data_IF_887646300446
#
_entry.id   IF_887646300446
#
_cell.length_a   1.000
_cell.length_b   1.000
_cell.length_c   1.000
_cell.angle_alpha   90.00
_cell.angle_beta   90.00
_cell.angle_gamma   90.00
#
_symmetry.space_group_name_H-M   'P 1'
#
loop_
_entity.id
_entity.type
_entity.pdbx_description
1 polymer ?
#
# COMPACT_ATOMS: atom_id res chain seq x y z
N UNK A 1 11.27 -7.16 12.03
CA UNK A 1 11.15 -6.36 13.12
C UNK A 1 11.04 -4.51 13.15
N UNK A 2 11.10 -4.79 11.76
CA UNK A 2 10.56 -3.17 11.37
C UNK A 2 8.90 -3.15 11.54
N UNK A 3 8.29 -4.32 11.16
CA UNK A 3 6.73 -4.59 11.17
C UNK A 3 5.66 -4.21 12.46
N UNK A 4 6.50 -4.71 13.33
CA UNK A 4 5.78 -4.44 14.55
C UNK A 4 5.92 -3.13 15.45
N UNK A 5 6.94 -2.18 14.98
CA UNK A 5 7.21 -1.06 15.54
C UNK A 5 6.52 0.05 14.78
N UNK A 6 5.80 -0.30 13.96
CA UNK A 6 4.81 0.54 13.42
C UNK A 6 3.76 0.73 13.67
N UNK A 7 2.61 -0.94 14.19
CA UNK A 7 1.55 -1.16 14.35
C UNK A 7 1.98 -0.73 16.29
N UNK A 8 2.79 -0.79 16.39
CA UNK A 8 2.50 -0.24 18.12
C UNK A 8 2.26 1.63 18.13
N UNK A 9 3.43 2.16 17.28
CA UNK A 9 3.27 3.23 16.99
C UNK A 9 1.60 3.57 16.81
N UNK A 10 1.00 2.91 15.58
CA UNK A 10 -0.56 3.47 14.91
C UNK A 10 -1.14 3.40 16.28
N UNK A 11 -1.26 2.27 17.00
CA UNK A 11 -2.39 2.32 18.19
C UNK A 11 -1.91 3.14 19.49
N UNK A 12 -1.02 3.69 19.48
CA UNK A 12 -0.43 4.43 20.71
C UNK A 12 -1.18 6.29 19.94
N UNK A 13 -0.46 6.55 18.46
CA UNK A 13 -0.91 7.80 17.96
C UNK A 13 -2.20 7.86 17.62
N UNK A 14 -3.36 6.94 17.39
CA UNK A 14 -4.86 7.04 17.62
C UNK A 14 -5.30 7.02 19.02
N UNK A 15 -4.50 6.58 19.99
CA UNK A 15 -5.06 7.36 21.43
C UNK A 15 -4.52 7.96 21.95
N UNK A 16 -3.62 8.47 21.17
CA UNK A 16 -2.94 10.03 21.87
C UNK A 16 -3.63 10.87 21.02
N UNK A 17 -4.19 10.99 19.26
CA UNK A 17 -4.81 11.88 18.64
C UNK A 17 -6.42 12.03 19.57
N UNK A 18 -7.08 11.24 20.41
CA UNK A 18 -8.31 11.35 20.98
C UNK A 18 -8.00 12.17 21.97
N UNK A 19 -6.25 11.82 22.74
CA UNK A 19 -5.61 12.47 24.43
C UNK A 19 -5.46 14.09 23.89
N UNK A 20 -4.88 14.51 22.72
CA UNK A 20 -4.77 16.10 22.11
C UNK A 20 -5.27 16.67 22.38
N UNK A 21 -6.92 16.24 21.44
CA UNK A 21 -7.94 17.29 21.56
C UNK A 21 -8.94 17.83 22.91
N UNK A 22 -7.42 16.92 24.35
CA UNK A 22 -8.20 17.41 25.75
C UNK A 22 -7.01 17.98 26.39
N UNK A 23 -6.09 18.67 25.27
CA UNK A 23 -5.23 19.72 25.93
C UNK A 23 -5.11 21.16 25.52
N UNK A 24 -6.09 21.50 24.62
CA UNK A 24 -6.43 22.81 24.03
C UNK A 24 -7.26 23.43 25.29
N UNK A 25 -7.35 23.56 26.08
CA UNK A 25 -8.35 23.64 27.55
C UNK A 25 -9.01 24.94 27.13
N UNK A 26 -10.18 24.64 27.32
CA UNK A 26 -11.53 24.97 27.84
C UNK A 26 -12.67 24.38 27.10
N UNK A 27 -13.10 23.12 28.01
CA UNK A 27 -14.13 22.98 27.26
C UNK A 27 -15.04 23.15 28.75
N UNK A 28 -16.42 23.45 27.98
CA UNK A 28 -17.62 24.11 29.31
C UNK A 28 -18.30 22.78 29.92
N UNK A 29 -17.66 21.53 30.46
CA UNK A 29 -18.20 20.61 30.98
C UNK A 29 -17.96 20.48 32.58
N UNK A 30 -19.04 21.63 32.56
CA UNK A 30 -19.19 21.36 34.58
C UNK A 30 -20.88 20.97 34.68
N UNK A 31 -21.19 20.15 35.00
CA UNK A 31 -22.48 19.24 35.23
C UNK A 31 -22.63 18.27 33.99
N UNK A 32 -22.60 17.29 33.89
CA UNK A 32 -23.82 15.84 34.82
C UNK A 32 -24.92 15.49 33.92
N UNK A 33 -24.72 16.30 32.41
CA UNK A 33 -26.31 16.42 31.04
C UNK A 33 -25.38 15.82 30.20
N UNK A 34 -25.75 14.81 29.61
CA UNK A 34 -25.26 14.11 28.17
C UNK A 34 -26.17 15.31 27.49
N UNK A 35 -25.63 15.50 26.25
CA UNK A 35 -25.47 16.33 25.02
C UNK A 35 -27.45 15.96 24.87
N UNK A 36 -27.55 17.20 24.54
CA UNK A 36 -28.63 17.72 23.87
C UNK A 36 -28.89 16.61 22.67
N UNK A 37 -30.70 16.41 23.31
CA UNK A 37 -31.18 14.61 22.11
C UNK A 37 -30.59 15.22 20.74
N UNK A 38 -30.05 16.18 19.90
CA UNK A 38 -30.02 16.76 18.89
C UNK A 38 -28.49 17.56 18.56
N UNK A 39 -27.70 16.47 19.24
CA UNK A 39 -25.98 17.41 18.61
C UNK A 39 -25.42 16.79 17.42
N UNK A 40 -24.65 17.47 16.39
CA UNK A 40 -23.72 16.53 15.20
C UNK A 40 -23.17 16.01 15.94
N UNK A 41 -22.87 14.60 15.62
CA UNK A 41 -21.61 13.76 15.98
C UNK A 41 -20.50 13.69 15.16
N UNK A 42 -19.82 14.09 15.34
CA UNK A 42 -18.26 13.23 14.02
C UNK A 42 -18.32 11.59 14.43
N UNK A 43 -18.88 10.67 13.38
CA UNK A 43 -18.82 9.22 13.33
C UNK A 43 -17.67 8.91 13.21
N UNK A 44 -16.42 9.32 12.40
CA UNK A 44 -15.52 9.14 12.02
C UNK A 44 -14.43 10.22 11.56
N UNK A 45 -13.39 10.49 12.29
CA UNK A 45 -12.35 11.25 11.32
C UNK A 45 -10.88 9.93 11.57
N UNK A 46 -11.02 9.34 10.43
CA UNK A 46 -9.72 8.76 9.88
C UNK A 46 -8.59 10.30 9.02
N UNK A 47 -7.63 10.26 9.94
CA UNK A 47 -6.66 10.40 9.32
C UNK A 47 -6.57 9.37 7.92
N UNK A 48 -6.21 9.93 6.82
CA UNK A 48 -5.57 9.63 5.75
C UNK A 48 -4.00 9.87 5.97
N UNK A 49 -3.88 8.43 6.97
CA UNK A 49 -2.37 8.36 7.77
C UNK A 49 -1.15 8.21 6.25
N UNK A 50 -0.92 8.85 5.30
CA UNK A 50 0.30 8.39 4.67
C UNK A 50 1.21 7.61 4.90
N UNK A 51 1.43 6.43 4.79
CA UNK A 51 2.48 5.66 5.40
C UNK A 51 3.35 5.84 4.04
N UNK A 52 4.15 6.76 3.94
CA UNK A 52 5.21 6.91 2.82
C UNK A 52 3.38 7.56 1.43
N UNK A 53 3.36 9.22 1.62
CA UNK A 53 3.35 9.74 0.37
C UNK A 53 5.19 10.20 0.18
N UNK A 54 5.76 9.11 0.51
CA UNK A 54 7.46 9.28 -0.29
C UNK A 54 7.08 9.58 -1.67
N UNK A 55 6.76 10.92 -2.34
CA UNK A 55 7.15 11.47 -3.49
C UNK A 55 7.87 10.74 -4.44
N UNK A 56 7.63 9.15 -4.53
CA UNK A 56 8.67 8.25 -5.34
C UNK A 56 7.07 7.16 -6.18
N UNK A 57 7.26 7.70 -8.05
CA UNK A 57 6.40 7.72 -8.44
C UNK A 57 4.72 7.25 -8.71
N UNK A 58 4.12 7.72 -7.91
CA UNK A 58 2.63 7.70 -7.98
C UNK A 58 1.74 8.52 -8.09
N UNK A 59 1.95 10.22 -8.66
CA UNK A 59 1.17 11.09 -8.58
C UNK A 59 -0.49 10.76 -8.81
N UNK A 60 -1.05 10.76 -7.60
CA UNK A 60 -2.96 10.76 -7.86
C UNK A 60 -3.87 9.85 -8.37
N UNK A 61 -3.12 8.79 -9.16
CA UNK A 61 -4.35 7.82 -9.05
C UNK A 61 -4.79 7.13 -7.92
N UNK A 62 -5.01 7.57 -6.69
CA UNK A 62 -5.25 7.51 -5.64
C UNK A 62 -6.76 7.05 -5.21
N UNK A 63 -7.27 6.08 -5.07
CA UNK A 63 -8.80 5.50 -4.85
C UNK A 63 -8.76 4.95 -3.40
N UNK A 64 -8.97 5.54 -2.16
CA UNK A 64 -8.84 5.27 -1.09
C UNK A 64 -10.29 4.73 -0.66
N UNK A 65 -10.71 3.64 -0.28
CA UNK A 65 -11.86 3.29 0.71
C UNK A 65 -10.69 2.52 1.84
N UNK A 66 -11.65 3.52 2.96
CA UNK A 66 -11.37 3.46 4.30
C UNK A 66 -12.29 3.46 5.30
N UNK A 67 -12.45 2.71 6.17
CA UNK A 67 -13.75 2.10 6.97
C UNK A 67 -13.50 3.46 8.53
N UNK A 68 -14.97 3.65 7.85
CA UNK A 68 -16.04 4.54 8.50
C UNK A 68 -15.92 3.32 10.78
N UNK A 69 -15.22 3.92 11.23
CA UNK A 69 -15.57 3.78 12.93
C UNK A 69 -16.04 4.52 13.52
N UNK A 70 -17.26 3.99 14.91
CA UNK A 70 -17.54 4.72 15.29
C UNK A 70 -16.83 4.90 16.77
N UNK A 71 -17.31 5.61 17.72
CA UNK A 71 -16.64 6.08 19.05
C UNK A 71 -16.28 4.71 19.88
N UNK A 72 -16.85 3.66 19.56
CA UNK A 72 -16.61 2.53 20.50
C UNK A 72 -15.34 1.57 19.01
N UNK A 73 -14.34 2.15 18.60
CA UNK A 73 -13.81 1.78 17.33
C UNK A 73 -14.64 0.45 16.61
N UNK A 74 -15.46 0.94 16.92
CA UNK A 74 -16.43 -0.36 15.67
C UNK A 74 -16.39 -0.37 14.40
N UNK A 75 -16.66 -1.11 13.56
CA UNK A 75 -16.63 -0.60 11.86
C UNK A 75 -18.13 -0.37 11.69
N UNK A 76 -18.73 0.86 11.84
CA UNK A 76 -19.76 1.22 10.60
C UNK A 76 -20.10 1.34 9.67
N UNK A 77 -18.98 1.49 8.79
CA UNK A 77 -19.66 1.39 7.44
C UNK A 77 -17.94 1.90 6.38
N UNK A 78 -17.80 1.78 5.00
CA UNK A 78 -16.60 2.69 4.45
C UNK A 78 -17.03 3.37 3.36
N UNK A 79 -16.24 4.92 3.44
CA UNK A 79 -16.20 5.91 2.96
C UNK A 79 -15.18 5.44 1.79
N UNK A 80 -15.54 5.99 0.73
CA UNK A 80 -14.59 6.75 -0.60
C UNK A 80 -14.12 7.55 -1.38
N UNK A 81 -12.88 7.88 -0.96
CA UNK A 81 -12.21 9.19 -1.31
C UNK A 81 -11.17 8.98 -2.87
N UNK A 82 -11.60 9.47 -3.40
CA UNK A 82 -10.87 9.63 -4.67
C UNK A 82 -9.92 11.01 -5.00
N UNK A 83 -8.95 11.01 -5.29
CA UNK A 83 -7.68 12.23 -5.94
C UNK A 83 -7.33 12.24 -7.11
N UNK A 84 -7.10 13.22 -7.83
CA UNK A 84 -6.97 12.81 -9.20
C UNK A 84 -5.98 13.96 -9.47
N UNK A 85 -4.99 14.09 -10.09
CA UNK A 85 -3.92 15.12 -10.76
C UNK A 85 -5.04 15.37 -12.03
N UNK A 86 -4.89 16.52 -12.11
CA UNK A 86 -5.85 16.94 -13.41
C UNK A 86 -5.24 18.15 -14.54
N UNK A 87 -5.27 18.64 -15.57
CA UNK A 87 -5.06 20.08 -16.44
C UNK A 87 -5.85 20.95 -15.91
N UNK A 88 -5.33 22.18 -15.81
CA UNK A 88 -6.01 23.40 -15.49
C UNK A 88 -7.84 23.41 -15.76
N UNK A 89 -7.86 22.60 -16.98
CA UNK A 89 -9.02 22.39 -17.78
C UNK A 89 -10.36 21.39 -16.87
N UNK A 90 -9.54 20.85 -15.39
CA UNK A 90 -10.14 19.98 -14.50
C UNK A 90 -9.82 18.18 -15.42
N UNK A 91 -9.67 17.88 -16.69
CA UNK A 91 -9.19 16.74 -17.46
C UNK A 91 -8.09 15.83 -17.02
N UNK A 92 -8.49 14.94 -16.15
CA UNK A 92 -7.72 13.95 -15.46
C UNK A 92 -6.75 13.43 -16.39
N UNK A 93 -5.07 13.30 -15.93
CA UNK A 93 -4.55 12.49 -16.70
C UNK A 93 -4.69 11.01 -16.94
N UNK A 94 -4.62 10.57 -17.90
CA UNK A 94 -4.60 8.85 -18.64
C UNK A 94 -3.23 8.19 -18.21
N UNK A 95 -3.18 7.25 -18.19
CA UNK A 95 -1.60 6.48 -18.59
C UNK A 95 -0.88 6.77 -20.01
N UNK A 96 -1.50 7.51 -20.82
CA UNK A 96 -1.41 7.56 -22.16
C UNK A 96 -0.83 9.04 -22.26
N UNK A 97 -0.71 9.63 -21.90
CA UNK A 97 -0.31 11.67 -21.37
C UNK A 97 0.93 11.42 -20.91
N UNK A 98 1.85 10.97 -20.86
CA UNK A 98 3.03 10.52 -20.72
C UNK A 98 3.45 11.41 -19.16
N UNK A 99 2.68 11.92 -18.89
CA UNK A 99 2.77 13.56 -17.73
C UNK A 99 3.18 12.68 -16.59
N UNK A 100 4.49 12.46 -16.32
CA UNK A 100 5.16 11.74 -15.15
C UNK A 100 6.38 12.74 -14.45
N UNK A 101 6.44 12.92 -13.30
CA UNK A 101 7.33 13.46 -12.52
C UNK A 101 7.94 12.43 -11.42
N UNK A 102 9.01 12.45 -11.93
CA UNK A 102 10.66 11.57 -11.11
C UNK A 102 10.56 12.12 -10.00
N UNK A 103 10.21 13.52 -9.61
CA UNK A 103 11.14 14.00 -8.08
C UNK A 103 10.09 15.12 -7.62
N UNK A 104 9.39 15.38 -6.88
CA UNK A 104 8.50 16.84 -6.42
C UNK A 104 9.08 17.82 -6.51
N UNK A 105 10.32 17.79 -6.39
CA UNK A 105 11.20 19.27 -6.17
C UNK A 105 11.37 20.07 -7.75
N UNK A 106 10.94 19.43 -8.79
CA UNK A 106 10.73 19.68 -10.08
C UNK A 106 9.27 20.63 -10.20
N UNK A 107 8.35 20.38 -9.45
CA UNK A 107 7.28 21.06 -9.32
C UNK A 107 7.35 22.69 -8.71
N UNK A 108 8.25 22.80 -8.12
CA UNK A 108 8.63 24.32 -8.01
C UNK A 108 8.70 24.74 -8.72
N UNK A 109 7.67 26.31 -8.50
CA UNK A 109 7.19 27.09 -9.18
C UNK A 109 6.86 26.81 -10.44
N UNK A 110 5.84 25.07 -10.49
CA UNK A 110 4.60 25.10 -11.81
C UNK A 110 3.79 25.47 -11.31
N UNK A 111 2.28 25.46 -12.05
CA UNK A 111 1.01 25.09 -11.39
C UNK A 111 0.95 23.66 -11.35
N UNK A 112 0.06 23.55 -10.15
CA UNK A 112 -0.68 21.80 -9.95
C UNK A 112 -1.88 22.23 -9.80
N UNK A 113 -2.78 21.37 -10.66
CA UNK A 113 -3.81 21.55 -10.32
C UNK A 113 -4.32 19.89 -10.02
N UNK A 114 -5.16 19.17 -9.19
CA UNK A 114 -5.57 18.40 -8.78
C UNK A 114 -7.13 18.44 -8.42
N UNK A 115 -7.86 17.22 -8.44
CA UNK A 115 -8.98 16.76 -7.73
C UNK A 115 -9.34 16.00 -6.85
N UNK A 116 -10.08 16.63 -6.13
CA UNK A 116 -10.85 15.81 -4.93
C UNK A 116 -12.33 15.47 -5.04
N UNK A 117 -12.41 14.09 -5.02
CA UNK A 117 -14.08 13.05 -5.48
C UNK A 117 -14.42 12.61 -4.22
N UNK A 118 -15.16 13.00 -3.46
CA UNK A 118 -15.96 11.89 -2.40
C UNK A 118 -16.87 11.36 -3.12
N UNK A 119 -16.87 10.25 -2.79
CA UNK A 119 -18.66 9.20 -3.60
C UNK A 119 -19.07 9.56 -2.82
N UNK A 120 -19.03 8.51 -1.59
CA UNK A 120 -20.47 8.06 -0.36
C UNK A 120 -19.78 7.76 0.81
N UNK A 121 -20.39 7.03 1.26
CA UNK A 121 -20.25 6.25 2.20
C UNK A 121 -21.67 4.90 2.27
N UNK A 122 -20.94 3.74 2.80
CA UNK A 122 -21.68 2.57 2.78
C UNK A 122 -21.81 1.99 3.38
N UNK A 123 -23.06 0.97 3.92
CA UNK A 123 -22.83 0.65 5.54
C UNK A 123 -23.54 1.18 6.30
N UNK A 124 -23.78 2.13 6.74
CA UNK A 124 -23.95 3.35 8.11
C UNK A 124 -24.99 2.35 8.58
N UNK A 125 -25.02 2.76 9.72
CA UNK A 125 -26.12 1.97 10.73
C UNK A 125 -27.22 3.42 10.70
N UNK A 126 -28.53 2.57 10.43
CA UNK A 126 -29.52 3.36 10.46
C UNK A 126 -29.90 4.43 11.89
N UNK A 127 -28.84 4.31 12.68
CA UNK A 127 -29.10 5.61 13.95
C UNK A 127 -28.80 6.88 13.64
N UNK A 128 -27.91 7.10 12.13
CA UNK A 128 -27.91 8.14 11.84
C UNK A 128 -28.83 8.76 10.84
N UNK A 129 -29.49 9.70 11.23
CA UNK A 129 -31.08 10.75 10.44
C UNK A 129 -30.19 11.14 9.11
N UNK A 130 -28.85 11.74 9.28
CA UNK A 130 -28.55 12.78 8.48
C UNK A 130 -27.28 12.48 8.48
N UNK A 131 -26.73 12.80 7.18
CA UNK A 131 -24.99 12.03 7.20
C UNK A 131 -24.71 13.48 6.16
N UNK A 132 -23.81 13.72 6.56
CA UNK A 132 -22.62 14.79 5.48
C UNK A 132 -20.95 14.46 6.00
N UNK A 133 -20.33 14.19 4.97
CA UNK A 133 -18.95 14.76 5.10
C UNK A 133 -18.43 15.94 5.54
N UNK A 134 -17.14 16.50 5.46
CA UNK A 134 -16.28 17.83 5.87
C UNK A 134 -15.02 17.10 5.57
N UNK A 135 -14.44 18.05 4.89
CA UNK A 135 -12.31 17.96 4.87
C UNK A 135 -12.08 19.51 4.51
N UNK A 136 -10.98 19.73 5.38
CA UNK A 136 -10.10 20.61 4.55
C UNK A 136 -8.90 20.81 4.01
N UNK A 137 -8.42 21.66 3.53
CA UNK A 137 -7.07 21.78 2.76
C UNK A 137 -6.41 23.19 3.15
N UNK A 138 -5.21 23.27 2.84
CA UNK A 138 -4.20 24.19 3.08
C UNK A 138 -4.66 25.45 2.51
N UNK A 139 -5.53 25.01 1.43
CA UNK A 139 -5.84 26.54 0.23
C UNK A 139 -7.08 26.86 0.71
N UNK A 140 -8.54 26.12 1.42
CA UNK A 140 -9.75 26.31 2.38
C UNK A 140 -9.61 27.14 3.43
N UNK A 141 -9.89 28.59 3.10
CA UNK A 141 -10.43 28.67 4.24
C UNK A 141 -11.21 28.38 5.57
N UNK A 142 -12.05 28.21 4.59
CA UNK A 142 -13.16 27.61 5.29
C UNK A 142 -13.63 25.79 4.71
N UNK A 143 -14.25 25.07 5.88
CA UNK A 143 -13.98 23.70 5.49
C UNK A 143 -15.08 23.43 4.30
N UNK A 144 -14.91 22.16 3.45
CA UNK A 144 -15.68 21.77 2.17
C UNK A 144 -16.58 21.03 3.17
N UNK A 145 -17.68 21.27 2.67
CA UNK A 145 -18.91 20.32 3.40
C UNK A 145 -19.89 19.77 2.17
N UNK A 146 -20.14 18.88 2.39
CA UNK A 146 -21.01 17.84 1.47
C UNK A 146 -22.91 18.64 1.44
N UNK A 147 -23.34 17.84 1.22
CA UNK A 147 -24.64 18.46 1.44
C UNK A 147 -25.26 17.16 1.67
N UNK A 148 -25.43 17.30 2.81
CA UNK A 148 -26.20 15.99 4.14
C UNK A 148 -27.55 15.50 3.33
N UNK A 149 -27.54 14.40 3.34
CA UNK A 149 -28.48 12.96 2.81
C UNK A 149 -29.26 12.60 4.06
N UNK A 150 -30.12 12.62 4.14
CA UNK A 150 -31.52 11.59 5.15
C UNK A 150 -31.64 10.49 5.12
N UNK A 151 -32.20 9.67 5.97
CA UNK A 151 -32.85 8.72 5.75
C UNK A 151 -31.69 7.59 4.97
N UNK A 152 -30.87 7.58 4.72
CA UNK A 152 -30.59 6.03 4.16
C UNK A 152 -28.77 5.71 4.77
N UNK A 153 -28.35 4.43 4.73
CA UNK A 153 -27.42 4.25 5.20
C UNK A 153 -26.28 3.70 4.10
N UNK A 154 -26.53 4.63 2.79
CA UNK A 154 -25.66 4.74 1.79
C UNK A 154 -25.48 5.59 1.43
N UNK A 155 -25.10 7.07 1.69
CA UNK A 155 -25.25 8.67 1.26
C UNK A 155 -24.42 8.17 -0.14
N UNK A 156 -24.60 9.20 -0.80
CA UNK A 156 -24.19 9.45 -2.32
C UNK A 156 -23.92 10.63 -2.21
N UNK A 157 -22.84 11.58 -1.97
CA UNK A 157 -22.47 13.21 -2.34
C UNK A 157 -21.90 13.35 -3.36
N UNK A 158 -21.27 12.46 -4.06
CA UNK A 158 -20.63 13.20 -5.45
C UNK A 158 -20.32 14.19 -5.61
N UNK A 159 -19.75 14.39 -4.24
CA UNK A 159 -18.87 16.11 -4.00
C UNK A 159 -17.72 15.59 -5.24
N UNK A 160 -17.36 16.74 -5.74
CA UNK A 160 -16.29 17.24 -6.60
C UNK A 160 -15.38 18.35 -6.85
N UNK A 161 -14.68 18.78 -6.27
CA UNK A 161 -13.88 19.66 -5.83
C UNK A 161 -12.54 19.79 -6.51
N UNK A 162 -12.07 20.76 -7.83
CA UNK A 162 -10.65 21.14 -8.41
C UNK A 162 -10.23 21.88 -7.33
N UNK A 163 -8.54 21.49 -7.25
CA UNK A 163 -7.70 22.62 -6.89
C UNK A 163 -6.70 23.11 -7.43
N UNK A 164 -6.36 24.40 -7.03
CA UNK A 164 -5.37 25.05 -8.21
C UNK A 164 -4.27 25.62 -6.89
N UNK A 165 -3.05 25.34 -7.28
CA UNK A 165 -1.46 25.76 -6.51
C UNK A 165 -0.75 26.18 -7.45
N UNK A 166 -1.17 27.39 -7.79
CA UNK A 166 -0.22 28.56 -8.50
C UNK A 166 1.09 28.67 -8.22
N UNK A 167 1.91 28.01 -9.08
CA UNK A 167 3.67 28.59 -8.41
C UNK A 167 4.14 27.93 -7.08
N UNK A 168 4.17 26.46 -7.23
CA UNK A 168 4.17 25.62 -5.98
C UNK A 168 5.80 26.02 -5.21
N UNK A 169 5.25 26.46 -4.12
CA UNK A 169 6.79 26.36 -3.20
C UNK A 169 7.47 24.99 -2.00
N UNK A 170 8.26 24.77 -1.77
CA UNK A 170 8.88 23.96 -1.32
C UNK A 170 8.03 23.67 0.14
N UNK A 171 7.20 24.59 0.74
CA UNK A 171 6.16 24.68 1.86
C UNK A 171 5.15 23.60 1.09
N UNK A 172 4.72 24.15 0.37
CA UNK A 172 3.72 22.94 -0.45
C UNK A 172 3.83 21.76 -0.66
N UNK A 173 5.32 21.65 -0.86
CA UNK A 173 5.80 20.18 -1.44
C UNK A 173 5.75 19.48 0.12
N UNK A 174 6.15 19.90 0.98
CA UNK A 174 6.98 20.04 2.14
C UNK A 174 5.35 19.42 3.04
N UNK A 175 4.28 19.93 2.72
CA UNK A 175 2.83 19.65 3.61
C UNK A 175 2.15 18.38 2.56
N UNK A 176 2.26 18.41 1.20
CA UNK A 176 2.24 16.92 0.45
C UNK A 176 3.07 15.77 1.09
N UNK A 177 4.26 16.19 1.32
CA UNK A 177 5.08 14.87 1.67
C UNK A 177 4.51 14.38 3.32
N UNK A 178 4.53 15.59 4.26
CA UNK A 178 4.17 15.21 5.51
C UNK A 178 2.91 15.51 6.05
N UNK A 179 1.97 16.08 5.32
CA UNK A 179 0.82 16.08 5.64
C UNK A 179 -0.30 15.03 5.79
N UNK A 180 -1.00 15.19 6.62
CA UNK A 180 -2.39 14.41 6.53
C UNK A 180 -3.74 14.73 5.41
N UNK A 181 -4.51 14.00 5.07
CA UNK A 181 -5.76 14.73 4.15
C UNK A 181 -6.54 14.27 5.35
N UNK A 182 -7.65 15.03 5.81
CA UNK A 182 -8.13 14.13 7.03
C UNK A 182 -9.92 14.42 6.14
N UNK A 183 -10.86 13.57 6.05
CA UNK A 183 -12.06 13.41 5.67
C UNK A 183 -12.71 12.99 6.98
N UNK A 184 -13.65 14.21 7.31
CA UNK A 184 -14.30 13.68 8.58
C UNK A 184 -16.39 13.45 8.28
N UNK A 185 -16.72 12.48 8.38
CA UNK A 185 -18.13 11.93 8.30
C UNK A 185 -18.32 12.34 9.91
N UNK A 186 -19.44 13.04 9.37
CA UNK A 186 -20.45 13.60 10.74
C UNK A 186 -22.14 12.81 10.58
N UNK A 187 -22.61 12.78 11.66
CA UNK A 187 -23.89 11.95 11.75
C UNK A 187 -24.99 13.06 12.85
N UNK A 188 -25.81 13.25 12.35
CA UNK A 188 -27.13 13.55 13.11
C UNK A 188 -28.07 12.32 13.76
N UNK A 189 -28.22 11.74 14.87
CA UNK A 189 -28.59 10.74 15.52
C UNK A 189 -30.20 11.36 15.89
N UNK A 190 -30.98 10.45 15.34
CA UNK A 190 -32.27 10.44 15.43
C UNK A 190 -32.48 10.73 17.00
N UNK A 191 -33.06 11.63 17.71
CA UNK A 191 -33.72 12.20 18.78
C UNK A 191 -34.46 10.89 19.14
N UNK A 192 -35.53 10.11 18.16
CA UNK A 192 -36.82 9.54 18.50
C UNK A 192 -36.67 8.21 18.68
N UNK A 193 -35.43 7.69 19.56
CA UNK A 193 -35.52 6.25 20.33
C UNK A 193 -35.20 6.59 21.65
N UNK A 194 -34.69 7.61 21.76
CA UNK A 194 -34.40 8.49 23.35
C UNK A 194 -35.21 8.49 24.03
N UNK A 195 -36.68 7.88 24.34
CA UNK A 195 -37.54 7.97 25.51
C UNK A 195 -38.64 6.92 25.29
N UNK A 196 -37.93 5.39 24.56
CA UNK A 196 -38.68 4.49 24.77
C UNK A 196 -38.26 3.94 26.18
N UNK A 197 -39.56 4.66 27.14
CA UNK A 197 -39.22 3.82 28.48
C UNK A 197 -39.08 2.38 28.52
N UNK A 198 -37.69 2.37 28.34
CA UNK A 198 -37.37 0.98 28.97
C UNK A 198 -38.00 0.76 31.07
N UNK A 199 -39.37 -0.43 30.29
CA UNK A 199 -40.00 -0.70 31.51
C UNK A 199 -38.91 -1.80 32.03
N UNK A 200 -37.89 -1.45 32.88
CA UNK A 200 -36.89 -2.12 33.40
C UNK A 200 -37.58 -3.73 33.99
N UNK A 201 -38.67 -4.17 34.44
CA UNK A 201 -39.11 -4.97 34.35
C UNK A 201 -39.73 -5.85 33.42
N UNK A 202 -39.82 -5.64 31.66
CA UNK A 202 -39.76 -6.61 30.80
C UNK A 202 -38.38 -6.83 30.37
N UNK A 203 -37.49 -5.86 30.73
CA UNK A 203 -35.89 -6.57 30.02
C UNK A 203 -35.10 -7.35 30.83
N UNK A 204 -35.44 -7.35 32.33
CA UNK A 204 -35.73 -8.86 33.22
C UNK A 204 -36.52 -10.06 33.00
N UNK A 205 -37.96 -9.36 32.75
CA UNK A 205 -38.15 -11.07 32.03
C UNK A 205 -37.74 -11.35 30.67
N UNK A 206 -37.40 -10.47 29.94
CA UNK A 206 -36.62 -11.20 28.75
C UNK A 206 -35.49 -11.95 28.64
N UNK A 207 -34.71 -11.31 29.95
CA UNK A 207 -33.40 -11.66 30.40
C UNK A 207 -33.74 -12.81 30.94
N UNK A 208 -34.57 -13.36 31.99
CA UNK A 208 -34.63 -14.91 32.39
C UNK A 208 -35.43 -15.65 31.69
N UNK A 209 -35.75 -15.47 30.72
CA UNK A 209 -36.12 -16.14 29.62
C UNK A 209 -35.26 -16.94 28.35
N UNK A 210 -34.30 -16.13 28.14
CA UNK A 210 -33.67 -16.39 27.80
C UNK A 210 -32.09 -17.14 28.20
N UNK A 211 -31.70 -17.39 29.04
CA UNK A 211 -31.55 -18.11 30.07
C UNK A 211 -32.12 -19.54 30.31
N UNK A 212 -33.13 -19.66 29.89
CA UNK A 212 -33.71 -21.08 30.24
C UNK A 212 -33.55 -21.36 28.71
N UNK A 213 -33.50 -20.94 28.01
CA UNK A 213 -33.35 -21.97 26.40
C UNK A 213 -31.65 -21.95 25.62
N UNK A 214 -30.51 -21.91 26.30
CA UNK A 214 -29.18 -21.81 25.79
C UNK A 214 -28.79 -23.69 26.03
N UNK A 215 -29.75 -24.47 25.67
CA UNK A 215 -29.61 -26.04 26.28
C UNK A 215 -29.53 -26.38 24.79
N UNK A 216 -30.25 -26.02 24.18
CA UNK A 216 -30.51 -26.74 22.74
C UNK A 216 -30.44 -26.36 21.35
N UNK A 217 -30.22 -25.37 21.20
CA UNK A 217 -29.78 -24.92 19.91
C UNK A 217 -28.31 -24.01 19.44
N UNK A 218 -27.28 -24.26 19.25
CA UNK A 218 -25.93 -23.01 19.13
C UNK A 218 -24.96 -24.65 17.73
N UNK A 219 -25.82 -25.53 17.44
CA UNK A 219 -25.27 -26.47 16.16
C UNK A 219 -25.93 -25.72 14.71
N UNK A 220 -25.30 -24.82 14.32
CA UNK A 220 -26.11 -23.71 13.19
C UNK A 220 -24.96 -22.78 13.00
N UNK A 221 -23.76 -23.09 12.67
CA UNK A 221 -22.94 -22.43 11.57
C UNK A 221 -23.06 -21.01 11.32
N UNK A 222 -23.00 -20.05 11.89
CA UNK A 222 -22.95 -18.69 10.81
C UNK A 222 -21.29 -18.66 10.99
N UNK A 223 -20.03 -19.23 9.97
CA UNK A 223 -19.09 -18.65 9.54
C UNK A 223 -18.85 -17.27 9.71
N UNK A 224 -18.49 -16.44 11.06
CA UNK A 224 -17.63 -15.14 11.14
C UNK A 224 -17.03 -15.38 9.99
N UNK A 225 -16.56 -14.68 9.00
CA UNK A 225 -15.90 -14.30 7.95
C UNK A 225 -14.37 -13.96 8.88
N UNK A 226 -13.59 -14.16 9.59
CA UNK A 226 -12.92 -13.34 10.16
C UNK A 226 -12.01 -12.34 9.49
N UNK A 227 -12.38 -10.37 9.74
CA UNK A 227 -11.51 -9.80 9.14
C UNK A 227 -10.10 -10.27 8.55
N UNK A 228 -9.02 -11.05 9.34
CA UNK A 228 -7.69 -11.12 9.28
C UNK A 228 -7.90 -12.51 8.00
N UNK A 229 -8.49 -13.17 7.87
CA UNK A 229 -8.83 -14.02 6.68
C UNK A 229 -9.15 -13.38 5.27
N UNK A 230 -9.94 -12.39 5.37
CA UNK A 230 -10.32 -11.41 4.08
C UNK A 230 -9.31 -10.88 3.46
N UNK A 231 -8.12 -10.47 4.72
CA UNK A 231 -6.91 -9.67 4.23
C UNK A 231 -5.72 -10.80 3.45
N UNK A 232 -5.86 -11.47 4.16
CA UNK A 232 -4.97 -12.86 3.99
C UNK A 232 -5.27 -13.44 2.22
N UNK A 233 -6.64 -13.47 2.06
CA UNK A 233 -7.14 -13.39 0.98
C UNK A 233 -6.76 -12.81 -0.07
N UNK A 234 -6.42 -11.51 0.48
CA UNK A 234 -6.61 -10.37 -0.61
C UNK A 234 -4.90 -10.27 -1.50
N UNK A 235 -3.90 -10.65 0.17
CA UNK A 235 -2.74 -10.67 -0.20
C UNK A 235 -2.42 -11.83 -1.24
N UNK A 236 -3.19 -12.70 -1.14
CA UNK A 236 -2.67 -14.08 -2.29
C UNK A 236 -2.93 -13.83 -2.79
N UNK A 237 -4.22 -13.05 -3.22
CA UNK A 237 -4.63 -12.33 -4.91
C UNK A 237 -3.40 -11.77 -5.69
N UNK A 238 -3.26 -10.89 -4.79
CA UNK A 238 -1.96 -9.61 -5.33
C UNK A 238 -0.92 -10.96 -5.58
N UNK A 239 -0.68 -11.60 -4.57
CA UNK A 239 0.75 -12.32 -4.81
C UNK A 239 0.59 -13.41 -6.11
N UNK A 240 -0.32 -13.65 -6.73
CA UNK A 240 -0.62 -14.53 -7.27
C UNK A 240 -0.70 -13.57 -8.93
N UNK A 241 -1.22 -12.78 -8.74
CA UNK A 241 -0.70 -11.51 -10.34
C UNK A 241 0.46 -11.33 -10.40
N UNK A 242 0.98 -10.60 -8.96
CA UNK A 242 2.70 -10.40 -9.47
C UNK A 242 3.66 -12.22 -10.07
N UNK A 243 2.93 -13.28 -9.91
CA UNK A 243 3.61 -14.48 -9.77
C UNK A 243 3.16 -14.61 -11.50
N UNK A 244 2.02 -14.56 -12.14
CA UNK A 244 1.69 -14.20 -13.46
C UNK A 244 2.48 -13.62 -14.24
N UNK A 245 2.60 -12.19 -13.91
CA UNK A 245 3.32 -11.36 -13.93
C UNK A 245 4.89 -11.75 -14.67
N UNK A 246 5.32 -12.66 -13.37
CA UNK A 246 7.10 -12.89 -13.80
C UNK A 246 6.91 -14.45 -14.91
N UNK A 247 6.10 -14.86 -14.52
CA UNK A 247 5.69 -16.22 -15.31
C UNK A 247 5.80 -15.80 -16.98
N UNK A 248 4.58 -14.76 -17.03
CA UNK A 248 4.90 -14.26 -18.42
C UNK A 248 6.00 -13.88 -19.09
N UNK A 249 7.13 -12.86 -18.00
CA UNK A 249 8.07 -12.32 -18.52
C UNK A 249 9.03 -14.11 -18.54
N UNK A 250 9.32 -14.92 -17.78
CA UNK A 250 10.26 -15.92 -17.98
C UNK A 250 9.55 -16.99 -19.07
N UNK A 251 8.71 -16.71 -19.76
CA UNK A 251 7.59 -17.75 -20.96
C UNK A 251 8.66 -16.63 -22.44
N UNK A 252 8.68 -14.98 -21.90
CA UNK A 252 9.01 -14.34 -22.85
C UNK A 252 10.99 -14.45 -23.39
N UNK A 253 11.39 -14.70 -22.20
CA UNK A 253 13.04 -14.84 -22.12
C UNK A 253 12.86 -16.61 -22.87
N UNK A 254 12.27 -17.57 -22.31
CA UNK A 254 12.57 -18.83 -22.93
C UNK A 254 12.06 -18.45 -24.81
N UNK A 255 11.46 -17.69 -25.18
CA UNK A 255 10.95 -17.88 -26.50
C UNK A 255 12.48 -16.55 -27.00
N UNK A 256 12.84 -15.70 -25.86
CA UNK A 256 14.32 -15.31 -27.36
C UNK A 256 15.62 -15.84 -27.18
N UNK A 257 15.35 -16.60 -25.98
CA UNK A 257 16.76 -18.27 -26.23
C UNK A 257 15.87 -19.69 -27.15
N UNK A 258 15.04 -19.75 -27.78
CA UNK A 258 14.74 -20.04 -28.45
C UNK A 258 15.09 -20.16 -30.12
N UNK A 259 14.26 -18.35 -30.12
CA UNK A 259 14.51 -17.81 -31.20
C UNK A 259 16.26 -17.49 -31.69
N UNK A 260 17.09 -17.08 -29.99
CA UNK A 260 18.46 -17.28 -30.27
C UNK A 260 19.27 -18.46 -30.81
N UNK A 261 18.53 -19.86 -30.60
CA UNK A 261 19.10 -21.07 -30.96
C UNK A 261 18.81 -21.91 -32.04
N UNK A 262 17.51 -20.83 -32.68
CA UNK A 262 17.18 -21.39 -34.01
C UNK A 262 18.12 -20.29 -34.98
N UNK A 263 18.60 -19.80 -34.60
CA UNK A 263 19.48 -18.31 -35.36
C UNK A 263 20.98 -18.61 -35.41
N UNK A 264 21.51 -20.01 -34.86
CA UNK A 264 22.43 -20.65 -34.13
C UNK A 264 23.05 -19.59 -33.25
N UNK A 265 23.03 -18.47 -32.83
CA UNK A 265 23.73 -17.37 -31.91
C UNK A 265 23.89 -18.55 -30.47
N UNK A 266 25.47 -18.68 -30.26
CA UNK A 266 25.48 -19.08 -28.98
C UNK A 266 26.03 -17.83 -27.35
N UNK A 267 25.63 -16.87 -27.74
CA UNK A 267 25.47 -15.41 -26.64
C UNK A 267 24.24 -14.42 -27.24
N UNK A 268 23.83 -14.11 -26.33
CA UNK A 268 22.57 -13.53 -25.98
C UNK A 268 22.91 -11.87 -25.29
N UNK A 269 22.85 -11.04 -25.95
CA UNK A 269 23.29 -9.79 -25.20
C UNK A 269 22.66 -9.61 -24.32
N UNK A 270 23.56 -9.04 -22.90
CA UNK A 270 22.67 -9.10 -21.52
C UNK A 270 21.61 -7.52 -21.91
N UNK A 271 21.65 -6.76 -23.00
CA UNK A 271 20.80 -5.62 -23.27
C UNK A 271 19.41 -6.02 -23.56
N UNK A 272 19.47 -6.77 -24.20
CA UNK A 272 18.13 -7.72 -24.88
C UNK A 272 17.64 -8.58 -23.92
N UNK A 273 18.12 -8.78 -22.98
CA UNK A 273 17.76 -9.76 -21.37
C UNK A 273 16.64 -8.83 -20.81
N UNK A 274 17.82 -7.74 -20.18
CA UNK A 274 16.98 -6.58 -19.62
C UNK A 274 16.12 -5.93 -20.07
N UNK A 275 15.88 -5.55 -21.82
CA UNK A 275 14.72 -5.26 -22.61
C UNK A 275 13.70 -6.20 -22.27
N UNK A 276 14.09 -7.25 -22.43
CA UNK A 276 12.39 -8.25 -22.16
C UNK A 276 11.94 -8.28 -20.81
N UNK A 277 13.05 -8.59 -19.82
CA UNK A 277 12.50 -8.43 -18.32
C UNK A 277 11.63 -7.07 -18.03
N UNK A 278 11.66 -5.55 -18.79
CA UNK A 278 11.60 -4.45 -18.72
C UNK A 278 10.25 -4.59 -19.47
N UNK A 279 9.54 -5.25 -20.46
CA UNK A 279 8.71 -5.00 -21.45
C UNK A 279 7.73 -5.23 -20.85
N UNK A 280 6.24 -3.99 -21.33
CA UNK A 280 5.10 -3.96 -20.66
C UNK A 280 4.00 -4.46 -21.53
N UNK A 281 4.40 -4.91 -22.50
CA UNK A 281 3.60 -5.90 -23.35
C UNK A 281 4.38 -7.07 -24.08
N UNK A 282 3.62 -8.43 -24.61
CA UNK A 282 4.09 -8.98 -25.09
C UNK A 282 4.04 -8.73 -26.82
N UNK A 283 3.98 -7.72 -27.51
CA UNK A 283 4.18 -7.00 -28.88
C UNK A 283 5.32 -6.08 -28.56
N UNK A 284 6.02 -5.60 -27.72
CA UNK A 284 7.34 -5.18 -27.73
C UNK A 284 8.60 -5.80 -27.19
N UNK A 285 7.77 -6.98 -26.32
CA UNK A 285 8.67 -8.31 -26.28
C UNK A 285 8.70 -9.11 -27.36
N UNK A 286 8.37 -8.61 -28.51
CA UNK A 286 7.96 -9.62 -29.96
C UNK A 286 8.91 -8.82 -30.79
N UNK A 287 9.01 -7.22 -30.71
CA UNK A 287 9.82 -6.61 -31.17
C UNK A 287 11.34 -6.93 -30.96
N UNK A 288 11.31 -6.93 -29.97
CA UNK A 288 12.64 -6.93 -29.09
C UNK A 288 13.44 -8.69 -29.31
N UNK A 289 12.75 -9.43 -29.54
CA UNK A 289 12.98 -10.88 -30.04
C UNK A 289 13.54 -10.85 -31.24
N UNK A 290 12.60 -10.09 -32.14
CA UNK A 290 12.82 -9.93 -33.72
C UNK A 290 13.86 -9.39 -34.09
N UNK A 291 14.55 -8.67 -33.09
CA UNK A 291 15.50 -7.26 -32.98
C UNK A 291 17.59 -8.25 -33.12
N UNK A 292 17.07 -9.36 -32.70
CA UNK A 292 18.33 -10.53 -32.68
C UNK A 292 19.14 -10.41 -33.99
N UNK A 293 18.32 -10.72 -34.89
CA UNK A 293 19.18 -10.95 -36.48
C UNK A 293 19.83 -9.75 -36.92
N UNK A 294 19.03 -8.31 -36.46
CA UNK A 294 19.46 -7.16 -37.11
C UNK A 294 21.17 -6.67 -36.10
N UNK A 295 21.50 -7.15 -35.55
CA UNK A 295 22.75 -6.75 -34.87
C UNK A 295 23.62 -7.43 -35.94
N UNK A 296 23.91 -6.89 -36.72
CA UNK A 296 25.54 -7.82 -37.22
C UNK A 296 26.78 -7.27 -36.32
N UNK A 297 27.10 -8.52 -36.01
CA UNK A 297 28.36 -8.58 -35.29
C UNK A 297 29.68 -7.76 -35.65
N UNK A 298 29.49 -6.31 -34.94
CA UNK A 298 30.23 -5.33 -35.06
C UNK A 298 31.53 -5.64 -33.35
N UNK A 299 32.01 -7.09 -33.74
CA UNK A 299 32.86 -7.54 -32.64
C UNK A 299 34.12 -8.59 -33.32
N UNK A 300 34.91 -8.01 -34.33
CA UNK A 300 36.13 -7.91 -34.59
C UNK A 300 36.89 -8.34 -33.41
N UNK A 301 36.95 -9.31 -32.36
CA UNK A 301 38.07 -9.13 -31.33
C UNK A 301 39.58 -9.14 -32.32
N UNK A 302 39.89 -7.73 -32.28
CA UNK A 302 41.55 -7.60 -32.53
C UNK A 302 42.12 -7.75 -30.75
N UNK A 303 42.69 -8.38 -30.54
CA UNK A 303 43.79 -9.06 -29.94
C UNK A 303 44.93 -8.55 -30.46
N UNK A 304 45.53 -7.18 -30.43
CA UNK A 304 46.84 -6.89 -30.96
C UNK A 304 47.06 -5.78 -30.02
N UNK A 305 47.84 -5.44 -28.51
CA UNK A 305 48.36 -4.38 -28.09
C UNK A 305 49.10 -4.39 -27.21
N UNK A 306 50.64 -5.36 -27.91
CA UNK A 306 51.75 -5.26 -26.69
C UNK A 306 52.36 -4.44 -25.49
N UNK A 307 52.61 -5.91 -25.04
CA UNK A 307 53.11 -5.80 -23.56
C UNK A 307 54.52 -5.46 -23.72
N UNK A 308 55.41 -4.50 -23.54
CA UNK A 308 56.94 -4.60 -23.55
C UNK A 308 57.50 -5.38 -23.03
N UNK A 309 58.21 -6.70 -23.40
CA UNK A 309 59.51 -7.40 -22.18
C UNK A 309 60.62 -6.68 -21.90
N UNK A 310 61.07 -7.25 -20.80
CA UNK A 310 62.38 -7.10 -19.95
C UNK A 310 63.15 -8.34 -20.57
N UNK A 311 64.43 -8.14 -20.27
CA UNK A 311 65.37 -8.92 -21.15
C UNK A 311 65.41 -10.29 -20.45
N UNK A 312 66.01 -11.28 -21.43
CA UNK A 312 66.31 -12.83 -21.32
C UNK A 312 67.09 -12.94 -20.59
N UNK A 313 66.76 -14.19 -19.75
CA UNK A 313 67.98 -15.11 -19.16
C UNK A 313 67.49 -16.59 -19.54
N UNK A 314 68.43 -17.34 -20.15
CA UNK A 314 68.48 -18.43 -20.77
C UNK A 314 68.61 -19.59 -19.68
N UNK A 315 68.03 -20.54 -20.03
CA UNK A 315 68.65 -21.91 -20.25
C UNK A 315 67.56 -22.98 -19.81
N UNK A 316 67.76 -23.97 -20.31
CA UNK A 316 67.36 -25.71 -19.89
C UNK A 316 66.52 -26.32 -20.92
N UNK A 317 67.63 -27.40 -21.54
CA UNK A 317 66.72 -28.40 -22.41
C UNK A 317 65.88 -29.34 -21.85
N UNK A 318 64.80 -30.49 -21.90
CA UNK A 318 64.20 -31.17 -21.64
C UNK A 318 62.68 -31.80 -22.74
N UNK A 319 63.38 -32.72 -23.27
CA UNK A 319 62.59 -33.68 -24.21
C UNK A 319 61.21 -34.60 -23.69
N UNK A 320 60.58 -34.68 -24.49
CA UNK A 320 59.76 -36.10 -24.97
C UNK A 320 58.46 -36.62 -24.20
N UNK A 321 57.37 -36.78 -24.34
CA UNK A 321 56.51 -38.28 -24.40
C UNK A 321 55.03 -37.73 -24.56
N UNK A 322 54.38 -37.74 -26.06
CA UNK A 322 53.24 -39.71 -25.74
C UNK A 322 52.57 -39.71 -24.75
N UNK A 323 50.98 -39.54 -25.26
CA UNK A 323 50.39 -39.88 -25.85
C UNK A 323 48.90 -40.24 -25.04
N UNK A 324 47.87 -40.69 -25.97
CA UNK A 324 46.52 -41.50 -25.70
C UNK A 324 45.43 -40.36 -25.02
N UNK A 325 44.75 -41.11 -26.18
CA UNK A 325 43.03 -41.02 -26.29
C UNK A 325 42.44 -41.83 -25.16
N UNK A 326 41.52 -41.11 -24.79
CA UNK A 326 40.36 -41.99 -24.26
C UNK A 326 38.87 -41.19 -24.25
N UNK A 327 38.47 -41.65 -24.90
CA UNK A 327 36.70 -41.70 -25.27
C UNK A 327 35.88 -41.94 -24.08
N UNK A 328 35.17 -41.36 -23.45
CA UNK A 328 33.94 -41.68 -22.56
C UNK A 328 32.73 -41.20 -23.12
N UNK A 329 32.18 -42.09 -23.46
CA UNK A 329 30.03 -41.79 -23.35
C UNK A 329 29.93 -41.82 -22.02
N UNK A 330 28.88 -41.01 -21.08
CA UNK A 330 28.04 -40.75 -20.31
C UNK A 330 26.93 -40.67 -20.05
N UNK A 331 26.05 -41.36 -20.20
CA UNK A 331 24.23 -41.53 -20.22
C UNK A 331 23.93 -40.84 -18.30
N UNK A 332 23.74 -39.47 -18.48
CA UNK A 332 22.75 -39.47 -17.19
C UNK A 332 21.40 -39.40 -17.23
N UNK A 333 20.74 -40.44 -16.94
CA UNK A 333 19.25 -40.79 -16.73
C UNK A 333 18.76 -40.47 -15.61
N UNK A 334 17.59 -39.65 -15.61
CA UNK A 334 17.04 -39.41 -14.10
C UNK A 334 16.88 -40.41 -13.00
N UNK A 335 17.01 -39.78 -11.95
CA UNK A 335 15.88 -40.76 -10.77
C UNK A 335 16.14 -39.73 -9.57
N UNK A 336 15.12 -38.97 -9.41
CA UNK A 336 14.57 -38.47 -8.18
C UNK A 336 13.41 -38.90 -7.41
N UNK A 337 13.74 -39.70 -6.55
CA UNK A 337 12.63 -40.08 -5.41
C UNK A 337 13.37 -40.02 -3.84
N UNK A 338 12.18 -39.21 -3.20
CA UNK A 338 12.22 -39.27 -1.59
C UNK A 338 13.40 -38.86 -0.67
N UNK A 339 13.47 -37.98 0.12
CA UNK A 339 13.23 -38.60 1.77
C UNK A 339 12.80 -37.04 2.32
N UNK A 340 11.37 -36.96 2.72
CA UNK A 340 10.68 -36.21 3.62
C UNK A 340 11.64 -36.94 5.07
N UNK A 341 11.96 -35.73 5.59
CA UNK A 341 12.98 -35.20 7.16
C UNK A 341 11.84 -34.81 7.97
N UNK A 342 10.79 -35.15 8.89
CA UNK A 342 10.68 -34.34 10.19
C UNK A 342 12.48 -34.11 11.04
N UNK A 343 12.01 -32.41 11.35
CA UNK A 343 12.73 -32.95 12.73
C UNK A 343 11.87 -31.79 13.54
N UNK A 344 11.48 -32.05 14.44
CA UNK A 344 11.02 -31.86 15.54
C UNK A 344 11.72 -30.22 16.32
N UNK A 345 11.50 -29.44 17.30
CA UNK A 345 11.69 -29.14 18.75
C UNK A 345 13.27 -28.83 18.60
N UNK A 346 13.72 -27.60 19.19
CA UNK A 346 14.23 -27.66 20.57
C UNK A 346 14.71 -25.45 20.70
N UNK A 347 13.70 -24.93 21.79
CA UNK A 347 13.58 -23.85 22.64
C UNK A 347 14.95 -23.51 22.85
N UNK A 348 15.59 -22.07 22.90
CA UNK A 348 16.10 -21.47 24.16
C UNK A 348 16.17 -20.12 24.09
N UNK A 349 15.64 -19.16 25.13
CA UNK A 349 15.81 -17.98 25.50
C UNK A 349 16.95 -17.25 25.25
N UNK A 350 17.11 -15.84 24.98
CA UNK A 350 18.33 -15.16 25.74
C UNK A 350 17.86 -13.60 25.29
N UNK A 351 17.05 -13.12 25.92
CA UNK A 351 16.39 -11.87 26.57
C UNK A 351 17.36 -10.32 27.01
N UNK A 352 18.18 -9.57 26.31
CA UNK A 352 19.04 -9.06 26.46
C UNK A 352 18.84 -7.20 26.77
N UNK A 353 18.67 -7.38 27.98
CA UNK A 353 18.09 -5.63 28.80
C UNK A 353 18.74 -5.24 27.75
N UNK A 354 17.98 -3.47 27.21
CA UNK A 354 18.48 -2.76 26.17
C UNK A 354 17.67 -1.54 26.53
N UNK A 355 17.91 -1.38 27.80
CA UNK A 355 16.85 -0.14 28.44
C UNK A 355 17.21 0.47 29.94
N UNK A 356 18.57 1.54 29.05
CA UNK A 356 19.32 2.30 29.89
C UNK A 356 19.99 3.32 29.15
N UNK A 357 19.78 4.11 28.07
CA UNK A 357 20.37 4.94 27.62
C UNK A 357 19.40 6.87 26.67
N UNK A 358 18.28 6.66 27.08
CA UNK A 358 17.52 7.78 26.65
C UNK A 358 17.21 8.66 27.63
N UNK A 359 17.71 8.66 28.49
CA UNK A 359 16.84 9.95 29.66
C UNK A 359 17.93 11.09 29.80
N UNK A 360 18.69 11.79 28.21
CA UNK A 360 19.92 12.79 29.01
C UNK A 360 19.88 13.49 27.49
N UNK A 361 18.69 13.57 26.45
CA UNK A 361 18.88 14.77 25.47
C UNK A 361 17.46 15.45 25.15
N UNK A 362 16.77 15.42 25.84
CA UNK A 362 15.62 16.38 26.15
C UNK A 362 15.71 17.84 26.91
N UNK A 363 16.68 18.00 27.48
CA UNK A 363 16.81 19.63 28.35
C UNK A 363 17.72 20.63 27.40
N UNK A 364 17.73 21.12 26.23
CA UNK A 364 18.15 22.30 25.57
C UNK A 364 17.40 22.36 24.69
N UNK A 365 16.15 23.36 24.56
CA UNK A 365 15.82 24.40 23.87
C UNK A 365 14.80 24.96 24.43
N UNK A 366 14.63 25.65 25.65
CA UNK A 366 13.97 26.95 25.80
C UNK A 366 15.37 27.78 26.27
N UNK A 367 15.40 28.90 25.52
CA UNK A 367 15.70 30.29 25.59
C UNK A 367 15.65 31.03 24.15
#
# INVERSE_FOLDING_TARGET
>A
MVYLLTQKRLRMFVSGLFQNVHESGELPWNSGLLPPICSEFLISSEPIESPHISIHFFWLDTRWSTSILDADANRDGVGGVEIYPCTAKGKIFKPEDDVFVDDPRQLIGQDFHFKVKISGARGLPKRYNEIYAEYRLKTDADPVRTKAIAGTSNPDWRLEKQYHFPNLTEEDIKYFESGCFMVKIFGKQNAGAAARKLDTKKELRKKKAARGQVAVAANSVKKKIDPDNMKLQQNAVVAQTRNKKLNKRLEWLKDLLREANSRSKKKVPTRLIIAILEAKNYKEAKRIIASIGKSKGGGKSSSSASTPEPPRVSNGDGAAKEGSDSDSDDEFLVNHNMYVKKHSDSDSEDEVDIEKAEAQSCACLVS
#
